data_IF_498050270848
#
_entry.id   IF_498050270848
#
_cell.length_a   1.000
_cell.length_b   1.000
_cell.length_c   1.000
_cell.angle_alpha   90.00
_cell.angle_beta   90.00
_cell.angle_gamma   90.00
#
_symmetry.space_group_name_H-M   'P 1'
#
loop_
_entity.id
_entity.type
_entity.pdbx_description
1 polymer ?
#
# COMPACT_ATOMS: atom_id res chain seq x y z
N UNK A 1 -48.06 -13.94 -21.59
CA UNK A 1 -46.95 -14.13 -20.86
C UNK A 1 -46.85 -15.70 -20.30
N UNK A 2 -45.43 -15.82 -21.33
CA UNK A 2 -44.83 -17.28 -21.42
C UNK A 2 -43.71 -17.11 -20.50
N UNK A 3 -43.20 -18.41 -19.31
CA UNK A 3 -42.14 -18.16 -18.30
C UNK A 3 -41.00 -18.01 -19.27
N UNK A 4 -40.19 -17.10 -19.09
CA UNK A 4 -38.76 -17.36 -19.20
C UNK A 4 -38.26 -18.69 -19.21
N UNK A 5 -37.37 -19.05 -19.28
CA UNK A 5 -36.29 -20.67 -19.01
C UNK A 5 -35.62 -19.82 -18.25
N UNK A 6 -35.33 -19.62 -16.67
CA UNK A 6 -34.19 -19.51 -16.14
C UNK A 6 -32.80 -20.21 -16.07
N UNK A 7 -32.17 -19.58 -17.02
CA UNK A 7 -30.63 -19.94 -17.56
C UNK A 7 -30.38 -21.03 -16.45
N UNK A 8 -30.02 -22.42 -16.55
CA UNK A 8 -28.95 -23.14 -15.42
C UNK A 8 -27.83 -22.42 -15.85
N UNK A 9 -27.10 -21.82 -14.43
CA UNK A 9 -25.61 -21.36 -15.21
C UNK A 9 -24.84 -23.15 -14.81
N UNK A 10 -23.70 -22.99 -15.88
CA UNK A 10 -23.38 -24.70 -16.22
C UNK A 10 -22.55 -25.35 -14.75
N UNK A 11 -23.01 -26.27 -14.31
CA UNK A 11 -22.39 -26.64 -12.58
C UNK A 11 -21.11 -27.33 -13.71
N UNK A 12 -20.40 -26.90 -14.18
CA UNK A 12 -19.20 -26.87 -14.79
C UNK A 12 -18.29 -27.62 -12.71
N UNK A 13 -18.32 -28.34 -12.81
CA UNK A 13 -17.02 -29.39 -11.80
C UNK A 13 -15.96 -28.43 -12.10
N UNK A 14 -15.19 -27.85 -11.68
CA UNK A 14 -14.13 -27.13 -12.13
C UNK A 14 -13.22 -28.08 -11.27
N UNK A 15 -12.28 -29.02 -11.63
CA UNK A 15 -10.89 -29.53 -11.36
C UNK A 15 -10.54 -28.84 -9.79
N UNK A 16 -10.49 -29.76 -8.96
CA UNK A 16 -9.97 -29.12 -7.60
C UNK A 16 -8.79 -28.29 -7.96
N UNK A 17 -8.11 -29.00 -8.85
CA UNK A 17 -6.79 -28.30 -9.06
C UNK A 17 -6.14 -27.74 -10.23
N UNK A 18 -7.49 -27.38 -10.67
CA UNK A 18 -7.62 -25.81 -11.21
C UNK A 18 -7.31 -24.50 -10.63
N UNK A 19 -6.43 -24.19 -10.17
CA UNK A 19 -5.83 -22.69 -9.98
C UNK A 19 -6.15 -21.80 -10.69
N UNK A 20 -6.74 -20.47 -10.58
CA UNK A 20 -6.48 -19.32 -11.70
C UNK A 20 -5.14 -18.75 -11.36
N UNK A 21 -4.37 -18.86 -12.98
CA UNK A 21 -3.62 -18.36 -13.33
C UNK A 21 -3.34 -16.35 -12.98
N UNK A 22 -3.26 -16.33 -11.87
CA UNK A 22 -2.88 -14.41 -11.75
C UNK A 22 -1.77 -13.63 -12.33
N UNK A 23 -1.71 -12.81 -13.23
CA UNK A 23 0.19 -12.17 -13.61
C UNK A 23 0.04 -10.85 -12.63
N UNK A 24 1.30 -11.49 -12.16
CA UNK A 24 1.75 -10.29 -11.48
C UNK A 24 1.93 -9.00 -12.11
N UNK A 25 2.01 -7.85 -11.63
CA UNK A 25 1.80 -6.71 -12.28
C UNK A 25 3.57 -6.00 -12.71
N UNK A 26 4.21 -6.61 -11.60
CA UNK A 26 5.53 -6.26 -11.86
C UNK A 26 6.30 -7.50 -12.85
N UNK A 27 5.82 -8.56 -12.54
CA UNK A 27 7.12 -9.54 -13.18
C UNK A 27 6.31 -10.24 -14.60
N UNK A 28 5.15 -10.13 -14.54
CA UNK A 28 4.45 -10.61 -15.62
C UNK A 28 3.92 -12.06 -15.52
N UNK A 29 4.97 -12.97 -13.86
CA UNK A 29 4.64 -14.27 -13.66
C UNK A 29 3.32 -14.71 -13.35
N UNK A 30 3.02 -16.06 -13.55
CA UNK A 30 1.78 -16.59 -13.24
C UNK A 30 1.98 -17.04 -11.96
N UNK A 31 1.16 -16.35 -11.14
CA UNK A 31 1.07 -16.98 -9.51
C UNK A 31 -0.08 -17.82 -9.72
N UNK A 32 -0.12 -18.64 -8.99
CA UNK A 32 -1.33 -20.24 -9.03
C UNK A 32 -1.90 -19.99 -8.07
N UNK A 33 -2.73 -19.61 -7.90
CA UNK A 33 -4.19 -19.23 -6.78
C UNK A 33 -5.36 -20.05 -6.57
N UNK A 34 -5.99 -19.90 -5.77
CA UNK A 34 -7.39 -20.10 -5.31
C UNK A 34 -7.85 -19.10 -5.40
N UNK A 35 -9.47 -18.84 -6.67
CA UNK A 35 -9.88 -17.49 -6.43
C UNK A 35 -10.32 -16.71 -5.57
N UNK A 36 -10.43 -17.68 -3.69
CA UNK A 36 -10.49 -16.60 -3.04
C UNK A 36 -8.96 -16.07 -2.29
N UNK A 37 -8.07 -16.67 -2.50
CA UNK A 37 -6.81 -16.53 -2.58
C UNK A 37 -6.00 -15.14 -3.09
N UNK A 38 -6.22 -15.74 -4.54
CA UNK A 38 -6.47 -14.00 -5.50
C UNK A 38 -7.46 -12.79 -5.24
N UNK A 39 -8.56 -12.82 -4.94
CA UNK A 39 -9.56 -12.12 -4.58
C UNK A 39 -8.53 -11.27 -3.25
N UNK A 40 -8.21 -11.77 -2.36
CA UNK A 40 -7.72 -11.42 -0.96
C UNK A 40 -6.84 -10.78 -0.97
N UNK A 41 -5.09 -11.49 -1.92
CA UNK A 41 -4.05 -10.74 -2.37
C UNK A 41 -4.01 -9.80 -2.86
N UNK A 42 -4.90 -9.25 -4.10
CA UNK A 42 -5.41 -8.12 -4.84
C UNK A 42 -6.13 -7.11 -3.85
N UNK A 43 -7.20 -7.74 -2.81
CA UNK A 43 -7.68 -6.80 -1.71
C UNK A 43 -6.45 -6.05 -1.21
N UNK A 44 -5.38 -7.19 -0.39
CA UNK A 44 -4.32 -6.75 0.60
C UNK A 44 -3.65 -5.46 -0.74
N UNK A 45 -3.19 -5.58 -2.06
CA UNK A 45 -2.36 -5.00 -2.21
C UNK A 45 -2.71 -3.37 -2.88
N UNK A 46 -4.16 -3.27 -3.25
CA UNK A 46 -4.68 -2.13 -3.36
C UNK A 46 -4.99 -0.95 -2.23
N UNK A 47 -5.15 -2.42 -1.06
CA UNK A 47 -5.00 -1.52 0.51
C UNK A 47 -4.03 -0.92 0.83
N UNK A 48 -2.81 -1.75 0.77
CA UNK A 48 -1.57 -1.17 1.04
C UNK A 48 -0.79 0.21 0.13
N UNK A 49 -1.25 -0.03 -1.09
CA UNK A 49 -1.29 1.01 -2.20
C UNK A 49 -2.10 2.07 -2.01
N UNK A 50 -3.11 1.92 -1.38
CA UNK A 50 -4.20 3.11 -1.33
C UNK A 50 -3.70 3.97 0.21
N UNK A 51 -3.49 2.59 1.14
CA UNK A 51 -2.83 3.77 2.41
C UNK A 51 -2.08 4.46 2.63
N UNK A 52 -0.54 3.76 1.12
CA UNK A 52 0.62 4.75 1.21
C UNK A 52 0.33 5.84 0.04
N UNK A 53 -0.80 5.81 -0.19
CA UNK A 53 -1.15 7.26 -1.01
C UNK A 53 0.30 7.55 -1.97
N UNK A 54 0.93 6.39 -2.85
CA UNK A 54 1.55 6.62 -3.68
C UNK A 54 1.16 7.11 -5.21
N UNK A 55 1.94 7.87 -5.80
CA UNK A 55 1.68 8.32 -6.62
C UNK A 55 3.03 8.05 -7.85
N UNK A 56 2.45 8.14 -9.66
CA UNK A 56 3.75 7.70 -10.58
C UNK A 56 4.20 6.54 -9.96
N UNK A 57 4.68 6.21 -11.43
CA UNK A 57 4.81 4.47 -11.08
C UNK A 57 6.38 3.94 -10.19
N UNK A 58 7.03 4.71 -9.96
CA UNK A 58 8.38 4.54 -8.95
C UNK A 58 7.94 4.20 -7.62
N UNK A 59 6.98 5.14 -7.01
CA UNK A 59 6.35 4.56 -6.18
C UNK A 59 5.58 3.45 -5.83
N UNK A 60 4.44 3.58 -7.12
CA UNK A 60 3.65 1.91 -6.99
C UNK A 60 4.78 0.73 -7.22
N UNK A 61 5.85 1.26 -7.97
CA UNK A 61 6.62 -0.49 -7.57
C UNK A 61 7.26 -0.73 -6.43
N UNK A 62 7.78 0.77 -5.72
CA UNK A 62 8.33 0.09 -4.14
C UNK A 62 6.76 -0.34 -3.36
N UNK A 63 5.80 0.45 -3.45
CA UNK A 63 4.18 0.37 -3.27
C UNK A 63 3.97 -1.11 -3.11
N UNK A 64 4.42 -1.88 -4.14
CA UNK A 64 3.92 -2.93 -4.66
C UNK A 64 4.96 -4.45 -4.03
N UNK A 65 6.19 -3.78 -4.05
CA UNK A 65 6.91 -4.57 -3.28
C UNK A 65 7.32 -4.81 -2.07
N UNK A 66 6.70 -3.90 -1.11
CA UNK A 66 5.95 -3.55 0.68
C UNK A 66 4.51 -4.41 0.30
N UNK A 67 4.16 -4.12 -0.26
CA UNK A 67 2.30 -5.23 -0.56
C UNK A 67 3.03 -6.83 -0.55
N UNK A 68 3.54 -7.03 -1.58
CA UNK A 68 4.22 -8.51 -1.71
C UNK A 68 5.38 -9.06 -0.41
N UNK A 69 5.84 -8.40 0.13
CA UNK A 69 7.05 -8.81 1.86
C UNK A 69 6.04 -9.06 2.96
N UNK A 70 4.83 -7.82 2.71
CA UNK A 70 3.66 -7.97 3.90
C UNK A 70 3.07 -9.19 3.63
N UNK A 71 2.60 -9.87 2.70
CA UNK A 71 1.85 -10.75 2.40
C UNK A 71 2.45 -12.32 2.63
N UNK A 72 4.08 -12.31 2.17
CA UNK A 72 4.64 -13.20 2.36
C UNK A 72 5.08 -13.60 4.19
N UNK A 73 4.96 -12.08 4.56
CA UNK A 73 5.25 -12.31 5.95
C UNK A 73 3.96 -12.99 6.85
N UNK A 74 2.46 -12.43 6.19
CA UNK A 74 1.20 -13.15 6.82
C UNK A 74 1.13 -14.54 6.60
N UNK A 75 1.73 -15.13 5.32
CA UNK A 75 1.44 -16.67 4.57
C UNK A 75 3.22 -16.95 5.59
N UNK A 76 3.98 -16.78 6.41
CA UNK A 76 4.75 -17.17 6.94
C UNK A 76 4.05 -17.74 8.58
N UNK A 77 3.73 -16.85 9.03
CA UNK A 77 2.86 -16.89 10.06
C UNK A 77 1.58 -17.93 9.88
N UNK A 78 0.91 -18.02 9.29
CA UNK A 78 -0.19 -18.77 8.59
C UNK A 78 0.45 -20.09 9.04
N UNK A 79 1.62 -20.43 7.67
CA UNK A 79 2.21 -21.53 7.40
C UNK A 79 2.88 -22.36 8.89
N UNK A 80 3.43 -21.69 9.87
CA UNK A 80 3.53 -21.16 11.37
C UNK A 80 2.25 -22.06 11.76
N UNK A 81 1.12 -21.35 11.98
CA UNK A 81 0.08 -22.08 12.59
C UNK A 81 -0.27 -23.41 12.33
N UNK A 82 -0.17 -23.40 11.48
CA UNK A 82 -0.47 -24.96 10.73
C UNK A 82 -0.01 -26.04 10.58
N UNK A 83 1.57 -25.93 10.60
CA UNK A 83 2.61 -26.97 10.91
C UNK A 83 2.29 -27.50 12.58
N UNK A 84 1.82 -26.63 13.42
CA UNK A 84 1.89 -27.03 14.93
C UNK A 84 0.95 -27.52 14.89
N UNK A 85 -0.58 -27.11 14.19
CA UNK A 85 -2.18 -27.76 14.65
C UNK A 85 -1.97 -29.18 13.44
N UNK A 86 -0.88 -29.52 12.68
CA UNK A 86 -0.99 -30.30 12.18
C UNK A 86 -0.03 -31.68 13.17
N UNK A 87 1.06 -31.18 13.68
CA UNK A 87 1.70 -31.63 14.67
C UNK A 87 0.72 -32.57 15.93
N UNK A 88 0.12 -31.21 16.42
CA UNK A 88 -1.05 -31.98 17.42
C UNK A 88 -2.12 -32.46 16.88
N UNK A 89 -2.49 -32.70 15.77
CA UNK A 89 -3.27 -34.03 15.23
C UNK A 89 -2.39 -35.13 15.27
N UNK A 90 -1.36 -35.54 14.94
CA UNK A 90 -0.05 -36.21 15.11
C UNK A 90 -0.56 -37.54 16.64
N UNK A 91 -0.34 -38.87 16.30
CA UNK A 91 -0.44 -39.70 17.75
C UNK A 91 0.47 -38.95 18.56
N UNK A 92 0.35 -39.01 20.02
CA UNK A 92 1.07 -38.41 20.65
C UNK A 92 2.51 -39.66 21.46
N UNK A 93 3.72 -38.70 21.33
CA UNK A 93 4.57 -39.65 21.61
C UNK A 93 4.85 -40.02 23.10
N UNK A 94 4.35 -38.57 23.79
CA UNK A 94 4.42 -39.00 25.65
C UNK A 94 3.07 -38.53 26.26
N UNK A 95 2.64 -39.25 27.07
CA UNK A 95 1.28 -39.34 27.72
C UNK A 95 1.07 -38.77 29.08
N UNK A 96 1.13 -37.87 29.26
CA UNK A 96 1.08 -37.50 31.25
C UNK A 96 -0.43 -37.26 31.37
N UNK A 97 -1.54 -38.09 30.97
CA UNK A 97 -2.83 -38.04 31.06
C UNK A 97 -3.41 -36.88 31.69
N UNK A 98 -2.43 -35.73 31.35
CA UNK A 98 -3.26 -34.42 31.03
C UNK A 98 -3.69 -33.42 30.21
N UNK A 99 -4.56 -33.14 29.73
CA UNK A 99 -4.93 -32.43 28.20
C UNK A 99 -3.58 -31.50 28.13
N UNK A 100 -3.85 -30.51 28.92
CA UNK A 100 -2.89 -29.12 28.63
C UNK A 100 -1.65 -29.49 28.80
N UNK A 101 -1.05 -30.74 29.54
CA UNK A 101 0.43 -31.23 29.70
C UNK A 101 0.59 -32.04 28.48
N UNK A 102 -0.38 -32.68 27.90
CA UNK A 102 -0.15 -33.62 26.17
C UNK A 102 -0.22 -32.47 25.27
N UNK A 103 -0.87 -31.88 25.52
CA UNK A 103 -1.07 -30.60 24.42
C UNK A 103 0.33 -29.98 23.83
N UNK A 104 0.80 -29.14 25.44
CA UNK A 104 1.98 -28.72 25.50
C UNK A 104 3.40 -29.91 24.88
N UNK A 105 3.34 -31.34 25.12
CA UNK A 105 4.55 -31.91 24.75
C UNK A 105 4.21 -32.26 23.66
N UNK A 106 2.97 -32.65 22.42
CA UNK A 106 2.51 -32.20 21.16
C UNK A 106 3.43 -31.06 20.25
N UNK A 107 3.10 -29.85 21.22
CA UNK A 107 4.26 -28.64 20.59
C UNK A 107 5.28 -28.81 20.69
N UNK A 108 6.15 -29.32 21.54
CA UNK A 108 7.42 -28.89 22.11
C UNK A 108 8.18 -30.39 20.88
N UNK A 109 7.48 -31.73 20.75
CA UNK A 109 7.59 -32.08 19.73
C UNK A 109 7.41 -31.98 18.32
N UNK A 110 6.83 -31.27 17.87
CA UNK A 110 6.51 -30.41 16.67
C UNK A 110 7.72 -29.25 16.78
N UNK A 111 7.81 -28.77 17.37
CA UNK A 111 8.51 -27.71 17.66
C UNK A 111 10.31 -28.52 17.15
N UNK A 112 10.73 -29.39 18.13
CA UNK A 112 12.13 -30.52 17.89
C UNK A 112 11.91 -30.60 16.61
N UNK A 113 11.06 -31.49 15.98
CA UNK A 113 10.92 -31.87 14.50
C UNK A 113 11.02 -30.95 13.46
N UNK A 114 10.40 -29.91 13.68
CA UNK A 114 10.51 -29.16 12.78
C UNK A 114 11.28 -27.58 12.32
N UNK A 115 12.58 -27.93 13.85
CA UNK A 115 13.33 -26.68 14.03
C UNK A 115 14.00 -26.37 13.08
N UNK A 116 14.40 -27.17 12.20
CA UNK A 116 14.94 -26.41 10.72
C UNK A 116 14.44 -25.84 10.08
N UNK A 117 13.33 -25.68 9.81
CA UNK A 117 12.09 -25.16 8.70
C UNK A 117 12.06 -24.19 9.35
N UNK A 118 12.04 -24.27 11.04
CA UNK A 118 11.56 -22.72 11.21
C UNK A 118 12.51 -21.87 11.53
N UNK A 119 14.40 -22.44 12.03
CA UNK A 119 14.88 -21.78 11.26
C UNK A 119 15.26 -21.20 9.79
N UNK A 120 14.73 -21.97 9.13
CA UNK A 120 15.01 -21.55 7.51
C UNK A 120 13.84 -19.99 7.40
N UNK A 121 12.49 -20.45 7.35
CA UNK A 121 11.78 -19.53 7.62
C UNK A 121 11.58 -17.91 8.46
N UNK A 122 11.89 -18.24 9.85
CA UNK A 122 12.61 -17.24 10.29
C UNK A 122 13.75 -16.38 10.14
N UNK A 123 14.61 -16.85 9.18
CA UNK A 123 15.41 -15.83 7.97
C UNK A 123 15.29 -15.94 7.20
N UNK A 124 13.69 -16.18 6.67
CA UNK A 124 13.19 -15.61 5.40
C UNK A 124 12.68 -14.17 5.65
N UNK A 125 11.71 -14.37 7.16
CA UNK A 125 11.05 -13.44 7.82
C UNK A 125 11.87 -12.16 8.02
N UNK A 126 13.00 -12.25 8.66
CA UNK A 126 13.49 -11.12 8.66
C UNK A 126 14.58 -10.68 7.51
N UNK A 127 15.04 -11.39 6.38
CA UNK A 127 15.34 -10.48 5.35
C UNK A 127 13.56 -9.89 4.93
N UNK A 128 13.10 -10.49 4.56
CA UNK A 128 11.64 -10.05 4.33
C UNK A 128 10.84 -8.53 5.09
N UNK A 129 11.50 -8.43 6.24
CA UNK A 129 10.80 -7.35 7.43
C UNK A 129 11.92 -6.41 7.10
N UNK A 130 13.32 -6.68 6.60
CA UNK A 130 14.17 -5.37 6.35
C UNK A 130 14.25 -5.30 4.68
N UNK A 131 13.33 -5.94 4.14
CA UNK A 131 13.07 -4.94 2.62
C UNK A 131 11.86 -4.15 2.57
N UNK A 132 10.78 -4.80 3.79
CA UNK A 132 9.77 -3.72 3.97
C UNK A 132 10.27 -2.23 4.68
N UNK A 133 11.05 -2.44 5.56
CA UNK A 133 11.71 -1.48 6.47
C UNK A 133 12.27 -0.44 5.34
N UNK A 134 13.46 -0.21 4.46
CA UNK A 134 14.02 -0.01 3.48
C UNK A 134 13.70 0.09 2.37
N UNK A 135 12.42 -0.37 2.06
CA UNK A 135 11.53 -0.24 0.64
C UNK A 135 10.41 1.16 1.47
N UNK A 136 10.08 1.08 2.73
CA UNK A 136 9.15 2.30 3.30
C UNK A 136 10.04 3.66 3.58
N UNK A 137 11.16 3.28 3.70
CA UNK A 137 12.16 4.96 4.00
C UNK A 137 12.49 5.14 2.33
N UNK A 138 12.47 4.65 1.86
CA UNK A 138 13.15 4.90 0.24
C UNK A 138 11.35 5.49 -0.48
N UNK A 139 10.18 5.23 -0.22
CA UNK A 139 9.28 5.38 -0.66
C UNK A 139 9.09 7.07 0.35
N UNK A 140 8.64 6.70 1.35
CA UNK A 140 8.88 7.89 2.04
C UNK A 140 10.02 8.97 1.78
N UNK A 141 11.05 9.21 1.42
CA UNK A 141 11.96 9.85 0.46
C UNK A 141 11.60 10.14 -0.56
N UNK A 142 11.08 9.40 -1.32
CA UNK A 142 10.65 9.78 -3.19
C UNK A 142 9.12 10.56 -3.03
N UNK A 143 8.68 10.35 -1.67
CA UNK A 143 7.31 11.03 -1.37
C UNK A 143 7.83 12.69 -1.04
N UNK A 144 8.55 12.58 -0.18
CA UNK A 144 9.07 14.14 0.64
C UNK A 144 9.92 14.72 -1.00
N UNK A 145 10.56 14.37 -1.33
CA UNK A 145 10.73 14.69 -2.88
C UNK A 145 10.19 15.30 -3.81
N UNK A 146 8.95 14.25 -4.29
CA UNK A 146 8.17 14.87 -5.02
C UNK A 146 6.98 15.87 -4.25
N UNK A 147 6.84 15.81 -3.27
CA UNK A 147 6.11 17.33 -2.06
C UNK A 147 6.96 18.32 -2.01
N UNK A 148 8.17 18.57 -1.98
CA UNK A 148 9.36 19.61 -1.57
C UNK A 148 9.12 20.31 -3.33
N UNK A 149 9.32 19.30 -4.22
CA UNK A 149 9.23 19.78 -5.49
C UNK A 149 8.32 20.14 -6.27
N UNK A 150 6.90 19.90 -6.22
CA UNK A 150 5.57 20.48 -5.92
C UNK A 150 5.47 21.42 -5.41
N UNK A 151 6.06 22.07 -4.07
CA UNK A 151 5.64 22.80 -3.37
C UNK A 151 6.60 24.10 -3.86
N UNK A 152 7.80 23.87 -3.93
CA UNK A 152 8.51 24.71 -5.05
C UNK A 152 8.53 25.76 -6.25
N UNK A 153 7.56 24.26 -7.24
CA UNK A 153 6.89 24.83 -8.57
C UNK A 153 5.82 25.79 -8.28
N UNK A 154 5.05 25.52 -7.32
CA UNK A 154 3.59 26.49 -6.68
C UNK A 154 4.10 27.78 -6.51
N UNK A 155 5.49 27.76 -5.57
CA UNK A 155 6.01 29.45 -5.25
C UNK A 155 5.87 29.96 -6.36
N UNK A 156 7.50 29.36 -6.91
CA UNK A 156 7.72 30.26 -8.29
C UNK A 156 6.25 30.43 -8.99
N UNK A 157 5.63 29.62 -9.39
CA UNK A 157 4.45 30.03 -10.33
C UNK A 157 3.29 31.41 -9.58
N UNK A 158 3.13 31.12 -8.04
CA UNK A 158 2.78 31.86 -7.36
C UNK A 158 3.00 33.38 -7.27
N UNK A 159 5.03 33.62 -7.32
CA UNK A 159 5.50 34.36 -7.04
C UNK A 159 5.28 35.20 -8.43
N UNK A 160 5.45 34.51 -9.67
CA UNK A 160 5.22 34.79 -10.95
C UNK A 160 3.82 35.69 -11.08
N UNK A 161 2.76 35.34 -10.64
CA UNK A 161 1.41 35.47 -10.60
C UNK A 161 0.95 36.73 -10.32
N UNK A 162 1.74 37.12 -8.64
CA UNK A 162 1.61 38.00 -7.97
C UNK A 162 2.59 39.51 -8.64
N UNK A 163 3.77 39.15 -9.30
CA UNK A 163 4.44 40.15 -9.58
C UNK A 163 3.66 40.52 -10.96
N UNK A 164 3.15 40.26 -11.82
CA UNK A 164 2.01 40.61 -12.85
C UNK A 164 0.98 41.33 -12.34
N UNK A 165 0.31 40.73 -11.37
CA UNK A 165 -0.66 41.52 -10.89
C UNK A 165 0.25 43.18 -10.29
N UNK A 166 0.96 43.03 -9.84
CA UNK A 166 1.74 44.18 -9.48
C UNK A 166 2.08 45.38 -10.60
N UNK A 167 1.99 44.54 -11.59
CA UNK A 167 2.60 45.45 -13.44
C UNK A 167 0.78 45.99 -13.93
N UNK A 168 0.25 45.14 -12.99
CA UNK A 168 -1.63 45.31 -13.86
C UNK A 168 -1.68 44.43 -15.49
N UNK A 169 -0.69 43.45 -15.03
CA UNK A 169 -0.73 41.95 -16.18
C UNK A 169 -1.58 41.20 -15.75
N UNK A 170 -1.67 40.09 -16.66
CA UNK A 170 -2.53 38.71 -15.92
C UNK A 170 -1.38 37.69 -16.20
N UNK A 171 -1.08 36.35 -15.74
CA UNK A 171 -0.47 35.49 -15.19
C UNK A 171 -1.02 34.25 -15.37
N UNK A 172 -0.91 33.58 -16.67
CA UNK A 172 -1.88 31.96 -16.58
C UNK A 172 -0.72 30.81 -16.43
N UNK A 173 -1.20 30.67 -14.81
CA UNK A 173 -0.03 29.25 -14.67
C UNK A 173 -0.19 28.09 -16.04
N UNK A 174 -1.25 27.58 -16.42
CA UNK A 174 -1.35 26.85 -17.76
C UNK A 174 -1.05 26.74 -19.05
N UNK A 175 -0.68 28.57 -18.94
CA UNK A 175 -0.18 29.05 -20.62
C UNK A 175 0.64 29.30 -20.50
N UNK A 176 1.23 29.94 -19.14
CA UNK A 176 2.99 31.08 -19.03
C UNK A 176 4.01 30.10 -18.39
N UNK A 177 3.22 29.19 -17.95
CA UNK A 177 4.61 28.47 -16.57
C UNK A 177 5.04 27.42 -17.65
N UNK A 178 6.69 27.52 -17.87
CA UNK A 178 6.74 26.45 -18.64
C UNK A 178 7.14 24.91 -18.07
N UNK A 179 6.66 24.36 -18.95
CA UNK A 179 6.97 22.72 -18.51
C UNK A 179 7.99 21.94 -18.01
N UNK A 180 9.20 22.66 -18.91
CA UNK A 180 10.59 22.10 -19.06
C UNK A 180 10.73 22.65 -17.31
N UNK A 181 10.39 23.73 -16.71
CA UNK A 181 11.05 23.93 -15.48
C UNK A 181 10.09 23.08 -13.83
N UNK A 182 9.67 22.24 -14.35
CA UNK A 182 8.87 20.63 -13.84
C UNK A 182 10.08 19.83 -13.51
N UNK A 183 9.84 19.18 -12.37
CA UNK A 183 10.94 17.73 -12.11
C UNK A 183 10.66 17.09 -13.56
N UNK A 184 11.68 16.54 -14.14
CA UNK A 184 10.92 15.54 -15.42
C UNK A 184 10.59 14.30 -14.65
N UNK A 185 10.34 13.72 -13.75
CA UNK A 185 10.59 12.62 -12.66
C UNK A 185 9.23 12.62 -11.92
N UNK A 186 8.91 13.78 -11.96
CA UNK A 186 7.53 13.73 -11.63
C UNK A 186 6.39 14.40 -12.61
N UNK A 187 5.48 13.49 -12.23
CA UNK A 187 4.24 14.23 -13.51
C UNK A 187 3.28 15.08 -12.77
N UNK A 188 3.69 15.87 -12.84
CA UNK A 188 2.99 17.10 -12.34
C UNK A 188 2.33 17.48 -13.16
N UNK A 189 0.85 18.22 -13.19
CA UNK A 189 -0.60 18.77 -14.04
C UNK A 189 0.02 20.05 -13.50
N UNK A 190 0.06 21.03 -14.73
CA UNK A 190 -0.08 22.32 -14.93
C UNK A 190 -1.31 22.98 -14.44
N UNK A 191 -2.72 22.06 -14.15
CA UNK A 191 -3.80 22.68 -13.34
C UNK A 191 -3.92 22.34 -12.03
N UNK A 192 -2.84 21.03 -11.41
CA UNK A 192 -3.03 21.12 -10.12
C UNK A 192 -2.00 22.51 -9.51
N UNK A 193 -1.39 22.38 -10.47
CA UNK A 193 -0.37 23.86 -9.98
C UNK A 193 -1.28 25.41 -9.99
N UNK A 194 -2.10 25.83 -11.30
CA UNK A 194 -2.89 26.71 -11.12
C UNK A 194 -3.97 27.08 -10.23
N UNK A 195 -4.55 25.41 -9.38
CA UNK A 195 -5.22 25.54 -8.37
C UNK A 195 -5.01 25.74 -6.94
N UNK A 196 -3.65 24.99 -6.96
CA UNK A 196 -2.64 25.69 -5.54
C UNK A 196 -2.17 27.17 -5.75
N UNK A 197 -1.82 27.81 -6.81
CA UNK A 197 -1.63 29.08 -6.71
C UNK A 197 -2.94 29.91 -6.49
N UNK A 198 -3.80 29.66 -7.28
CA UNK A 198 -5.01 30.41 -6.74
C UNK A 198 -5.82 30.37 -5.40
N UNK A 199 -5.60 29.02 -4.85
CA UNK A 199 -5.70 29.02 -3.40
C UNK A 199 -4.74 29.96 -2.33
N UNK A 200 -3.37 29.69 -2.67
CA UNK A 200 -2.83 30.03 -2.06
C UNK A 200 -2.60 32.13 -2.09
N UNK A 201 -2.93 32.99 -3.19
CA UNK A 201 -3.76 34.02 -3.36
C UNK A 201 -4.62 34.52 -2.43
N UNK A 202 -5.75 33.20 -2.20
CA UNK A 202 -6.62 33.38 -1.94
C UNK A 202 -6.66 33.80 -0.17
N UNK A 203 -6.04 32.62 0.70
CA UNK A 203 -5.16 32.68 1.95
C UNK A 203 -4.50 33.74 1.79
N UNK A 204 -3.58 34.37 1.15
CA UNK A 204 -2.66 35.82 1.42
C UNK A 204 -3.85 36.96 1.71
N UNK A 205 -4.69 36.34 0.97
CA UNK A 205 -5.69 37.99 1.10
C UNK A 205 -6.26 37.80 1.98
N UNK A 206 -7.16 36.40 2.17
CA UNK A 206 -7.85 36.70 3.34
C UNK A 206 -6.89 36.91 4.88
N UNK A 207 -5.76 36.31 4.67
CA UNK A 207 -4.53 36.68 6.43
C UNK A 207 -4.48 38.42 6.30
N UNK A 208 -5.15 39.27 4.66
CA UNK A 208 -5.05 40.80 5.20
C UNK A 208 -6.05 41.01 5.44
N UNK A 209 -7.04 40.57 5.38
CA UNK A 209 -8.42 41.07 5.79
C UNK A 209 -9.27 40.34 7.41
N UNK A 210 -8.64 39.21 7.49
CA UNK A 210 -8.77 38.56 8.74
C UNK A 210 -8.09 38.97 9.98
N UNK A 211 -8.50 40.00 10.80
CA UNK A 211 -7.37 40.21 12.02
C UNK A 211 -7.05 38.73 13.11
N UNK A 212 -6.00 38.76 13.65
CA UNK A 212 -5.62 37.82 14.34
C UNK A 212 -6.78 37.46 15.41
N UNK A 213 -7.06 36.14 15.69
CA UNK A 213 -8.22 35.74 16.72
C UNK A 213 -8.08 36.23 17.76
N UNK A 214 -9.00 37.27 18.75
CA UNK A 214 -8.61 37.49 19.81
C UNK A 214 -9.06 36.75 20.95
N UNK A 215 -9.61 35.64 20.31
CA UNK A 215 -9.60 34.35 21.55
C UNK A 215 -9.27 32.68 20.66
N UNK A 216 -8.32 32.30 21.41
CA UNK A 216 -8.21 31.00 21.01
C UNK A 216 -9.40 29.89 21.07
N UNK A 217 -10.04 29.43 20.16
CA UNK A 217 -10.94 28.48 19.77
C UNK A 217 -10.94 27.68 20.94
N UNK A 218 -12.20 27.51 22.01
CA UNK A 218 -11.82 26.44 22.92
C UNK A 218 -11.74 24.79 22.83
N UNK A 219 -10.60 25.09 23.57
CA UNK A 219 -10.07 23.20 23.47
C UNK A 219 -11.55 22.41 23.68
N UNK A 220 -11.48 21.28 22.31
CA UNK A 220 -12.48 20.55 22.45
C UNK A 220 -11.84 19.49 23.33
N UNK A 221 -12.50 18.99 24.43
CA UNK A 221 -12.57 18.37 25.56
C UNK A 221 -12.41 16.20 24.99
#
# INVERSE_FOLDING_TARGET
MSPEPIEQEPNTQRDPRAFNAYRHGLTGQVMIMTPADELAYSKHCQGILASLAVEGDLEKSFAHSIADDRWRLLRCAAIEHTRFSMGMSEPDHYFAHHPEIDAAFAQAVTWACEANNFNLMSLYESRAQRRVERNLLILRQLQAERKAAFDQAVEEATLLAQYAASNGGAYDVETDFPPEALPPQFAFSLPNIARRVTHNLRLADAKKHVPAPKQAFPRAA
#
